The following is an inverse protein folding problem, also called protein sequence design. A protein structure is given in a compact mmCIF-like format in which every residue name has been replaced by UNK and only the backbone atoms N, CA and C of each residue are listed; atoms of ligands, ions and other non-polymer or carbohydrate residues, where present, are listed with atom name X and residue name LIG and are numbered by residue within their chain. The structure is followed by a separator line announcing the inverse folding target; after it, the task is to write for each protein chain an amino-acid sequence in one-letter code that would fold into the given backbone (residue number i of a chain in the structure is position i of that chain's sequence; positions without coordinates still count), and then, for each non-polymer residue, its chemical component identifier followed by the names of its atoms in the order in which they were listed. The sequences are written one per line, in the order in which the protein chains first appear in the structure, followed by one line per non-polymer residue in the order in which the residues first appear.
data_IF_405311093450
#
_entry.id   IF_405311093450
#
_cell.length_a   1.000
_cell.length_b   1.000
_cell.length_c   1.000
_cell.angle_alpha   90.00
_cell.angle_beta   90.00
_cell.angle_gamma   90.00
#
_symmetry.space_group_name_H-M   'P 1'
#
loop_
_entity.id
_entity.type
_entity.pdbx_description
1 polymer ?
#
# COMPACT_ATOMS: atom_id res chain seq x y z
N UNK A 1 28.25 -36.32 -24.24
CA UNK A 1 28.45 -35.26 -24.33
C UNK A 1 26.90 -34.48 -23.64
N UNK A 2 27.52 -33.88 -22.54
CA UNK A 2 26.07 -33.42 -21.90
C UNK A 2 25.69 -32.40 -22.80
N UNK A 3 24.79 -31.93 -22.79
CA UNK A 3 24.16 -30.58 -23.94
C UNK A 3 23.86 -29.82 -22.46
N UNK A 4 24.98 -28.52 -22.46
CA UNK A 4 24.61 -27.77 -21.34
C UNK A 4 23.35 -26.93 -21.99
N UNK A 5 22.46 -26.97 -21.62
CA UNK A 5 21.66 -25.64 -21.72
C UNK A 5 21.63 -24.48 -21.04
N UNK A 6 21.57 -24.13 -22.22
CA UNK A 6 22.47 -22.02 -21.95
C UNK A 6 20.97 -21.97 -20.70
N UNK A 7 22.10 -21.37 -19.70
CA UNK A 7 20.54 -20.58 -18.48
C UNK A 7 19.88 -19.46 -19.32
N UNK A 8 18.41 -19.69 -19.00
CA UNK A 8 16.99 -19.27 -18.68
C UNK A 8 17.44 -17.78 -19.25
N UNK A 9 16.89 -17.06 -20.51
CA UNK A 9 16.97 -15.48 -20.90
C UNK A 9 16.14 -14.74 -19.58
N UNK A 10 16.80 -13.78 -18.57
CA UNK A 10 16.26 -13.50 -17.57
C UNK A 10 16.10 -11.62 -17.70
N UNK A 11 15.20 -10.99 -18.01
CA UNK A 11 15.17 -9.09 -17.59
C UNK A 11 14.61 -8.99 -16.56
N UNK A 12 15.00 -7.67 -15.89
CA UNK A 12 14.77 -7.20 -15.32
C UNK A 12 13.60 -5.91 -15.35
N UNK A 13 12.74 -5.70 -14.98
CA UNK A 13 11.68 -4.44 -14.90
C UNK A 13 11.56 -3.67 -13.65
N UNK A 14 12.13 -2.37 -13.46
CA UNK A 14 12.17 -1.65 -12.77
C UNK A 14 11.19 -0.05 -12.77
N UNK A 15 10.20 -0.49 -12.26
CA UNK A 15 9.00 0.68 -11.99
C UNK A 15 9.51 1.86 -11.15
N UNK A 16 9.81 3.10 -11.78
CA UNK A 16 10.19 4.32 -10.95
C UNK A 16 9.40 5.32 -11.24
N UNK A 17 8.76 5.98 -9.69
CA UNK A 17 8.38 6.96 -9.56
C UNK A 17 9.15 7.78 -8.56
N UNK A 18 9.79 9.07 -8.97
CA UNK A 18 10.45 10.14 -7.84
C UNK A 18 11.39 9.01 -7.00
N UNK A 19 12.24 8.09 -7.64
CA UNK A 19 13.28 7.21 -7.13
C UNK A 19 14.73 7.51 -7.25
N UNK A 20 15.16 8.83 -7.98
CA UNK A 20 16.55 9.34 -8.24
C UNK A 20 17.72 8.86 -6.97
N UNK A 21 17.10 9.12 -5.86
CA UNK A 21 18.05 8.98 -4.84
C UNK A 21 18.69 7.33 -4.62
N UNK A 22 17.62 6.55 -5.22
CA UNK A 22 17.77 4.80 -4.80
C UNK A 22 18.57 4.44 -6.58
N UNK A 23 17.68 4.91 -7.51
CA UNK A 23 18.40 4.41 -8.93
C UNK A 23 19.35 3.85 -8.66
N UNK A 24 21.28 4.86 -8.72
CA UNK A 24 22.07 4.72 -8.76
C UNK A 24 22.69 3.14 -7.97
N UNK A 25 22.64 3.67 -6.83
CA UNK A 25 22.75 2.16 -5.96
C UNK A 25 22.24 0.67 -6.27
N UNK A 26 20.85 0.76 -6.56
CA UNK A 26 20.24 -0.43 -7.44
C UNK A 26 20.72 -0.82 -8.92
N UNK A 27 21.02 0.41 -9.76
CA UNK A 27 21.43 -0.10 -11.34
C UNK A 27 23.41 -0.75 -10.87
N UNK A 28 23.70 0.14 -10.22
CA UNK A 28 25.62 -0.25 -9.96
C UNK A 28 25.28 -2.20 -9.31
N UNK A 29 23.84 -2.28 -8.39
CA UNK A 29 24.12 -3.73 -7.87
C UNK A 29 23.26 -4.66 -9.17
N UNK A 30 22.75 -4.54 -9.94
CA UNK A 30 22.81 -5.10 -10.90
C UNK A 30 23.69 -5.48 -12.23
N UNK A 31 24.14 -3.98 -12.03
CA UNK A 31 25.55 -4.25 -13.36
C UNK A 31 26.80 -5.14 -12.80
N UNK A 32 26.36 -5.28 -11.74
CA UNK A 32 27.55 -6.43 -10.48
C UNK A 32 26.68 -7.75 -10.62
N UNK A 33 25.87 -8.16 -11.00
CA UNK A 33 25.60 -9.57 -10.51
C UNK A 33 26.33 -10.48 -11.65
N UNK A 34 26.25 -11.55 -11.02
CA UNK A 34 27.05 -12.38 -11.42
C UNK A 34 26.43 -13.54 -12.54
N UNK A 35 25.25 -13.53 -12.37
CA UNK A 35 24.03 -14.12 -13.98
C UNK A 35 23.47 -12.11 -14.30
N UNK A 36 24.19 -11.81 -15.32
CA UNK A 36 23.88 -10.57 -15.76
C UNK A 36 22.37 -10.94 -16.61
N UNK A 37 21.59 -9.59 -16.06
CA UNK A 37 20.02 -9.55 -16.67
C UNK A 37 20.20 -9.44 -18.56
N UNK A 38 19.38 -10.21 -19.38
CA UNK A 38 19.31 -9.89 -20.52
C UNK A 38 19.34 -9.19 -21.22
N UNK A 39 18.22 -8.31 -20.47
CA UNK A 39 17.55 -6.69 -20.63
C UNK A 39 17.46 -6.35 -19.19
N UNK A 40 17.20 -4.80 -18.79
CA UNK A 40 16.49 -4.37 -17.72
C UNK A 40 16.35 -3.16 -18.32
N UNK A 41 14.84 -2.70 -17.53
CA UNK A 41 14.05 -1.68 -18.31
C UNK A 41 13.39 -1.08 -17.61
N UNK A 42 13.50 0.10 -17.23
CA UNK A 42 13.23 1.26 -16.73
C UNK A 42 11.82 1.77 -17.18
N UNK A 43 11.03 1.72 -16.44
CA UNK A 43 9.42 2.12 -16.64
C UNK A 43 8.99 3.26 -15.61
N UNK A 44 8.96 4.43 -16.39
CA UNK A 44 8.70 5.51 -15.45
C UNK A 44 7.31 5.95 -15.39
N UNK A 45 6.83 5.90 -14.07
CA UNK A 45 5.62 6.69 -14.13
C UNK A 45 4.95 8.13 -13.79
N UNK A 46 5.75 8.89 -14.88
CA UNK A 46 5.75 10.38 -14.87
C UNK A 46 6.64 11.19 -13.51
N UNK A 47 7.86 10.74 -13.20
CA UNK A 47 9.12 11.31 -12.73
C UNK A 47 9.07 12.78 -12.79
N UNK A 48 9.33 13.76 -11.95
CA UNK A 48 9.69 14.72 -11.76
C UNK A 48 11.29 15.15 -11.35
N UNK A 49 11.43 14.22 -10.89
CA UNK A 49 13.08 14.27 -9.56
C UNK A 49 14.12 14.50 -11.04
N UNK A 50 14.33 13.80 -11.74
CA UNK A 50 15.29 13.90 -12.96
C UNK A 50 16.04 12.42 -12.75
N UNK A 51 14.96 11.44 -12.38
CA UNK A 51 14.94 10.21 -12.43
C UNK A 51 15.48 9.65 -14.16
N UNK A 52 14.51 10.18 -15.04
CA UNK A 52 14.86 9.71 -16.40
C UNK A 52 16.32 10.36 -17.15
N UNK A 53 16.95 11.73 -17.08
CA UNK A 53 17.74 11.90 -17.68
C UNK A 53 18.90 11.32 -16.74
N UNK A 54 19.17 11.36 -14.99
CA UNK A 54 20.08 10.40 -15.41
C UNK A 54 20.68 9.09 -15.21
N UNK A 55 19.13 8.44 -15.60
CA UNK A 55 19.66 7.03 -16.09
C UNK A 55 19.94 6.96 -17.67
N UNK A 56 19.48 7.84 -18.13
CA UNK A 56 19.70 7.79 -19.90
C UNK A 56 21.77 8.38 -20.04
N UNK A 57 21.55 9.41 -19.10
CA UNK A 57 23.54 9.90 -19.58
C UNK A 57 24.38 8.71 -18.41
N UNK A 58 23.62 8.10 -17.51
CA UNK A 58 24.89 7.24 -16.51
C UNK A 58 24.57 5.55 -17.19
N UNK A 59 23.64 5.37 -17.27
CA UNK A 59 23.12 3.61 -17.34
C UNK A 59 22.79 3.66 -18.91
N UNK A 60 23.23 4.37 -20.20
CA UNK A 60 22.96 4.11 -21.36
C UNK A 60 22.38 2.67 -21.56
N UNK A 61 22.87 1.37 -20.61
CA UNK A 61 22.32 -0.26 -20.88
C UNK A 61 20.84 -0.14 -20.44
N UNK A 62 20.43 0.50 -19.74
CA UNK A 62 18.82 0.35 -19.14
C UNK A 62 18.02 0.83 -20.35
N UNK A 63 17.08 0.49 -20.54
CA UNK A 63 16.19 0.42 -21.85
C UNK A 63 15.05 1.01 -20.76
N UNK A 64 14.64 2.55 -21.33
CA UNK A 64 13.65 3.76 -20.58
C UNK A 64 12.51 3.33 -21.48
N UNK A 65 10.83 2.77 -20.60
CA UNK A 65 9.65 3.43 -20.71
C UNK A 65 9.19 4.44 -19.69
N UNK A 66 8.65 5.34 -20.40
CA UNK A 66 7.96 6.40 -20.06
C UNK A 66 6.08 6.11 -19.95
N UNK A 67 5.81 6.32 -18.95
CA UNK A 67 4.06 6.09 -18.90
C UNK A 67 3.23 7.43 -19.22
N UNK A 68 3.69 8.57 -18.83
CA UNK A 68 3.36 9.94 -19.36
C UNK A 68 2.57 10.18 -17.61
N UNK A 69 3.14 9.11 -17.02
CA UNK A 69 2.00 9.85 -15.32
C UNK A 69 2.14 8.52 -14.58
N UNK A 70 2.12 8.50 -13.52
CA UNK A 70 1.63 7.60 -12.55
C UNK A 70 0.20 6.88 -12.68
N UNK A 71 0.48 5.51 -13.01
CA UNK A 71 -0.64 4.69 -13.38
C UNK A 71 -0.50 3.76 -12.30
N UNK A 72 0.12 3.49 -11.61
CA UNK A 72 0.20 2.83 -10.46
C UNK A 72 0.96 1.70 -10.50
N UNK A 73 1.17 0.77 -9.22
CA UNK A 73 2.45 -0.49 -9.72
C UNK A 73 2.01 -1.86 -10.71
N UNK A 74 0.86 -2.34 -10.62
CA UNK A 74 0.14 -3.14 -11.42
C UNK A 74 0.20 -2.54 -12.59
N UNK A 75 -0.70 -1.92 -13.31
CA UNK A 75 -0.24 -0.88 -14.67
C UNK A 75 0.60 -0.49 -15.02
N UNK A 76 1.93 0.20 -14.28
CA UNK A 76 2.93 0.64 -14.72
C UNK A 76 3.92 -0.69 -15.24
N UNK A 77 4.09 -1.76 -14.17
CA UNK A 77 4.57 -3.02 -14.80
C UNK A 77 4.07 -3.98 -15.76
N UNK A 78 2.91 -3.76 -16.19
CA UNK A 78 2.17 -4.29 -16.94
C UNK A 78 2.74 -3.61 -19.05
N UNK A 79 2.98 -2.37 -18.21
CA UNK A 79 3.48 -1.84 -19.83
C UNK A 79 4.78 -2.73 -20.31
N UNK A 80 5.79 -2.74 -19.41
CA UNK A 80 7.12 -3.55 -19.59
C UNK A 80 6.85 -5.20 -19.89
N UNK A 81 6.05 -6.12 -19.10
CA UNK A 81 5.42 -7.09 -19.04
C UNK A 81 4.80 -7.32 -20.55
N UNK A 82 4.25 -6.46 -21.47
CA UNK A 82 3.74 -6.72 -22.45
C UNK A 82 4.81 -7.08 -23.69
N UNK A 83 5.92 -6.20 -23.16
CA UNK A 83 6.92 -6.14 -24.47
C UNK A 83 8.26 -6.90 -24.08
N UNK A 84 7.93 -7.54 -23.04
CA UNK A 84 9.18 -8.87 -22.50
C UNK A 84 8.74 -10.17 -22.79
N UNK A 85 10.17 -10.86 -23.68
CA UNK A 85 9.86 -11.83 -23.79
C UNK A 85 10.87 -13.20 -23.48
N UNK A 86 11.44 -12.31 -22.09
CA UNK A 86 12.41 -13.50 -21.57
C UNK A 86 11.41 -13.95 -20.86
N UNK A 87 11.82 -15.54 -20.40
CA UNK A 87 11.41 -16.56 -19.77
C UNK A 87 11.50 -16.62 -18.21
N UNK A 88 12.38 -15.68 -17.63
CA UNK A 88 11.90 -15.18 -16.55
C UNK A 88 11.89 -13.96 -16.21
N UNK A 89 11.13 -13.09 -15.97
CA UNK A 89 11.29 -11.62 -15.52
C UNK A 89 11.34 -11.26 -13.92
N UNK A 90 12.30 -10.60 -13.97
CA UNK A 90 12.36 -10.11 -11.99
C UNK A 90 11.56 -8.86 -11.79
N UNK A 91 10.71 -8.40 -11.57
CA UNK A 91 9.90 -6.84 -10.88
C UNK A 91 10.67 -6.84 -9.20
N UNK A 92 11.45 -5.44 -9.77
CA UNK A 92 12.29 -4.82 -8.98
C UNK A 92 12.13 -3.20 -8.54
N UNK A 93 11.84 -3.24 -7.46
CA UNK A 93 12.05 -1.39 -7.04
C UNK A 93 13.22 -0.93 -7.07
N UNK A 94 12.87 0.49 -7.19
CA UNK A 94 14.44 1.21 -7.44
C UNK A 94 14.98 1.07 -6.02
N UNK A 95 14.75 0.95 -5.20
CA UNK A 95 15.11 0.97 -3.58
C UNK A 95 15.65 -0.36 -3.07
N UNK A 96 15.42 -1.08 -3.66
CA UNK A 96 16.15 -2.75 -3.53
C UNK A 96 17.65 -2.31 -4.56
N UNK A 97 18.58 -2.82 -3.23
CA UNK A 97 20.00 -3.21 -3.65
C UNK A 97 19.87 -4.55 -3.56
N UNK A 98 20.08 -5.37 -4.66
CA UNK A 98 20.34 -7.09 -5.03
C UNK A 98 21.90 -6.98 -4.31
N UNK A 99 22.18 -8.40 -3.77
CA UNK A 99 23.29 -8.84 -3.68
C UNK A 99 23.78 -9.33 -4.75
N UNK A 100 25.07 -9.30 -5.02
CA UNK A 100 25.80 -10.10 -6.41
C UNK A 100 25.00 -11.36 -6.64
N UNK A 101 24.91 -11.99 -6.40
CA UNK A 101 24.32 -13.46 -7.11
C UNK A 101 23.07 -14.03 -6.32
N UNK A 102 22.10 -12.30 -7.03
CA UNK A 102 20.71 -12.79 -6.41
C UNK A 102 20.26 -13.08 -7.57
N UNK A 103 20.04 -12.75 -8.73
CA UNK A 103 19.77 -12.93 -10.32
C UNK A 103 19.86 -14.73 -10.45
N UNK A 104 21.21 -14.89 -10.29
CA UNK A 104 21.68 -16.19 -10.39
C UNK A 104 20.79 -17.23 -9.41
N UNK A 105 20.98 -17.18 -8.36
CA UNK A 105 19.44 -17.70 -7.35
C UNK A 105 18.69 -17.75 -7.62
N UNK A 106 17.66 -16.46 -8.08
CA UNK A 106 16.50 -16.25 -8.64
C UNK A 106 16.23 -17.46 -9.60
N UNK A 107 16.99 -17.87 -10.46
CA UNK A 107 16.99 -17.80 -12.29
C UNK A 107 17.27 -19.75 -11.36
N UNK A 108 18.23 -19.75 -10.76
CA UNK A 108 18.38 -21.16 -9.99
C UNK A 108 16.75 -22.35 -9.53
N UNK A 109 16.12 -20.65 -8.67
CA UNK A 109 15.09 -21.08 -7.59
C UNK A 109 14.09 -21.81 -8.92
N UNK A 110 13.91 -20.74 -9.73
CA UNK A 110 12.74 -21.32 -10.49
C UNK A 110 13.58 -22.54 -11.93
N UNK A 111 14.48 -22.90 -11.75
CA UNK A 111 15.14 -23.84 -12.73
C UNK A 111 14.99 -25.28 -11.70
N UNK A 112 14.50 -25.33 -10.46
CA UNK A 112 14.83 -26.41 -9.65
C UNK A 112 13.42 -27.20 -10.23
N UNK A 113 12.32 -26.72 -9.93
CA UNK A 113 10.88 -27.12 -9.98
C UNK A 113 10.41 -26.42 -10.78
N UNK A 114 9.58 -26.93 -11.92
CA UNK A 114 9.05 -26.73 -13.26
C UNK A 114 8.01 -25.79 -13.00
N UNK A 115 7.25 -26.22 -11.50
CA UNK A 115 5.48 -25.82 -10.84
C UNK A 115 6.60 -24.88 -10.20
N UNK A 116 7.17 -24.62 -10.09
CA UNK A 116 7.88 -22.46 -9.59
C UNK A 116 7.19 -22.11 -10.45
N UNK A 117 6.21 -21.13 -9.95
CA UNK A 117 6.02 -19.70 -11.10
C UNK A 117 6.40 -18.96 -10.44
N UNK A 118 6.63 -18.41 -8.99
CA UNK A 118 7.05 -17.38 -8.56
C UNK A 118 8.14 -17.82 -7.52
N UNK A 119 9.05 -17.23 -7.66
CA UNK A 119 10.50 -16.84 -6.72
C UNK A 119 10.82 -15.71 -5.74
N UNK A 120 10.90 -15.17 -4.69
CA UNK A 120 10.51 -14.16 -3.97
C UNK A 120 12.39 -14.47 -3.24
N UNK A 121 12.99 -12.95 -2.74
CA UNK A 121 14.04 -12.53 -2.22
C UNK A 121 13.89 -12.84 -0.65
N UNK A 122 15.17 -12.98 0.09
CA UNK A 122 15.35 -12.66 1.37
C UNK A 122 15.42 -11.09 1.35
N UNK A 123 14.88 -10.31 1.74
CA UNK A 123 15.30 -8.58 2.11
C UNK A 123 15.48 -8.49 3.34
N UNK A 124 16.51 -7.41 3.38
CA UNK A 124 17.03 -7.04 5.03
C UNK A 124 16.84 -5.67 4.95
N UNK A 125 16.54 -4.74 5.99
CA UNK A 125 16.66 -3.34 6.50
C UNK A 125 17.58 -3.41 5.90
N UNK A 126 17.68 -1.64 5.74
CA UNK A 126 19.15 -0.84 5.94
C UNK A 126 20.18 -1.35 6.98
N UNK A 127 21.66 -1.56 6.38
CA UNK A 127 22.02 -2.13 7.88
C UNK A 127 22.83 -3.71 7.52
N UNK A 128 21.57 -4.67 6.73
CA UNK A 128 21.95 -6.00 5.91
C UNK A 128 21.97 -7.17 7.16
N UNK A 129 21.74 -6.48 8.69
CA UNK A 129 21.33 -7.71 9.71
C UNK A 129 20.10 -7.74 10.21
N UNK A 130 18.69 -6.97 9.62
CA UNK A 130 17.26 -7.41 9.97
C UNK A 130 16.60 -7.96 8.99
N UNK A 131 15.96 -8.71 8.86
CA UNK A 131 15.11 -9.31 8.36
C UNK A 131 14.22 -8.49 7.66
N UNK A 132 13.38 -8.14 6.43
CA UNK A 132 12.43 -6.98 6.40
C UNK A 132 11.51 -8.34 6.03
N UNK A 133 12.00 -9.26 5.19
CA UNK A 133 10.81 -10.40 4.36
C UNK A 133 11.86 -11.94 4.21
N UNK A 134 11.55 -12.73 4.68
CA UNK A 134 11.63 -13.99 4.66
C UNK A 134 10.44 -15.09 3.88
N UNK A 135 9.37 -14.58 2.85
CA UNK A 135 8.15 -14.50 2.49
C UNK A 135 7.12 -14.38 3.63
N UNK A 136 5.75 -14.46 2.98
CA UNK A 136 4.82 -13.94 3.56
C UNK A 136 3.55 -14.67 3.24
N UNK A 137 2.50 -14.29 4.36
CA UNK A 137 1.17 -15.39 4.63
C UNK A 137 0.33 -14.27 4.95
N UNK A 138 -1.02 -14.55 4.99
CA UNK A 138 -2.22 -13.84 4.93
C UNK A 138 -3.07 -14.12 6.64
N UNK A 139 -3.14 -13.19 7.80
CA UNK A 139 -3.60 -13.80 8.65
C UNK A 139 -5.32 -13.30 8.33
N UNK A 140 -6.18 -14.73 8.60
CA UNK A 140 -7.71 -14.24 8.42
C UNK A 140 -8.38 -13.98 9.73
N UNK A 141 -9.70 -13.61 9.66
CA UNK A 141 -10.48 -13.54 8.05
C UNK A 141 -10.24 -12.14 7.34
N UNK A 142 -9.11 -11.28 7.83
CA UNK A 142 -9.00 -9.81 7.00
C UNK A 142 -7.74 -9.77 6.18
N UNK A 143 -7.28 -11.22 5.93
CA UNK A 143 -6.25 -10.24 4.73
C UNK A 143 -5.06 -9.95 4.96
N UNK A 144 -4.62 -9.77 6.47
CA UNK A 144 -3.40 -8.82 7.17
C UNK A 144 -2.50 -9.30 6.23
N UNK A 145 -1.55 -8.53 5.53
CA UNK A 145 0.31 -9.18 5.33
C UNK A 145 0.79 -9.37 6.22
N UNK A 146 1.70 -10.59 6.63
CA UNK A 146 2.60 -10.57 7.63
C UNK A 146 3.69 -11.41 6.87
N UNK A 147 4.74 -11.03 7.50
CA UNK A 147 5.74 -11.44 6.58
C UNK A 147 6.77 -12.48 7.99
N UNK A 148 7.31 -13.59 7.32
CA UNK A 148 8.24 -14.24 8.13
C UNK A 148 9.35 -13.49 8.54
N UNK A 149 9.73 -13.78 9.42
CA UNK A 149 11.31 -13.25 10.01
C UNK A 149 11.05 -11.70 10.60
N UNK A 150 10.03 -10.66 10.22
CA UNK A 150 9.84 -9.04 9.89
C UNK A 150 10.72 -8.72 11.51
N UNK A 151 11.69 -7.97 11.04
CA UNK A 151 12.36 -7.11 12.37
C UNK A 151 13.06 -8.34 13.76
N UNK A 152 13.03 -9.37 13.00
CA UNK A 152 13.89 -10.41 13.20
C UNK A 152 15.67 -10.07 13.07
N UNK A 153 16.82 -10.60 13.78
CA UNK A 153 17.97 -10.60 13.14
C UNK A 153 18.32 -11.50 12.82
N UNK A 154 19.02 -11.44 11.58
CA UNK A 154 19.33 -12.41 10.24
C UNK A 154 20.78 -13.61 11.24
N UNK A 155 20.00 -14.73 11.49
CA UNK A 155 20.44 -15.27 12.27
C UNK A 155 21.19 -16.35 11.59
N UNK A 156 20.58 -16.50 10.24
CA UNK A 156 19.85 -17.96 9.16
C UNK A 156 19.21 -18.64 9.05
N UNK A 157 17.80 -18.16 10.44
CA UNK A 157 16.83 -18.97 11.25
C UNK A 157 15.45 -19.30 9.60
N UNK A 158 15.92 -18.30 8.72
CA UNK A 158 14.81 -18.63 7.29
C UNK A 158 16.12 -18.63 6.17
N UNK A 159 16.99 -20.24 6.53
CA UNK A 159 17.55 -20.62 5.42
C UNK A 159 17.57 -21.67 4.33
N UNK A 160 16.27 -21.77 4.62
CA UNK A 160 15.71 -22.98 4.02
C UNK A 160 14.76 -22.63 2.64
N UNK A 161 14.67 -22.38 1.42
CA UNK A 161 13.32 -22.62 1.02
C UNK A 161 12.13 -22.94 0.81
N UNK A 162 11.06 -22.15 1.05
CA UNK A 162 9.96 -22.75 1.25
C UNK A 162 8.71 -22.04 0.66
N UNK A 163 7.76 -22.71 0.20
CA UNK A 163 6.15 -22.44 -0.16
C UNK A 163 5.53 -21.72 1.02
N UNK A 164 5.16 -20.50 -0.19
CA UNK A 164 4.13 -19.33 0.98
C UNK A 164 3.41 -18.81 -0.13
N UNK A 165 2.71 -18.44 0.62
CA UNK A 165 1.08 -17.58 0.11
C UNK A 165 1.41 -16.54 -0.87
N UNK A 166 2.57 -15.28 -0.92
CA UNK A 166 3.37 -14.79 -1.55
C UNK A 166 4.57 -14.48 -1.39
N UNK A 167 5.36 -13.65 -2.19
CA UNK A 167 6.16 -12.96 -2.11
C UNK A 167 6.26 -11.22 -2.53
N UNK A 168 6.91 -10.44 -2.16
CA UNK A 168 6.62 -8.80 -1.91
C UNK A 168 7.03 -8.73 -3.46
N UNK A 169 6.46 -7.61 -4.33
CA UNK A 169 6.87 -6.64 -5.29
C UNK A 169 8.00 -6.50 -5.35
N UNK A 170 8.54 -5.89 -4.31
CA UNK A 170 9.71 -5.31 -4.26
C UNK A 170 11.03 -5.83 -5.28
N UNK A 171 10.70 -7.06 -5.16
CA UNK A 171 11.92 -7.96 -5.52
C UNK A 171 11.25 -9.51 -5.74
N UNK A 172 10.60 -10.00 -7.25
CA UNK A 172 9.93 -10.93 -7.24
C UNK A 172 10.31 -11.45 -9.22
N UNK A 173 10.75 -12.62 -8.89
CA UNK A 173 11.02 -13.58 -10.05
C UNK A 173 9.98 -14.27 -10.19
N UNK A 174 9.13 -13.78 -11.89
CA UNK A 174 8.09 -14.73 -12.62
C UNK A 174 8.37 -15.28 -13.46
N UNK A 175 7.92 -16.76 -13.47
CA UNK A 175 7.87 -17.70 -15.28
C UNK A 175 7.47 -17.27 -16.22
N UNK A 176 7.82 -16.66 -17.32
CA UNK A 176 7.21 -16.40 -18.61
C UNK A 176 5.37 -17.08 -18.55
N UNK A 177 5.68 -18.57 -18.56
CA UNK A 177 4.85 -19.40 -19.32
C UNK A 177 3.69 -19.21 -17.84
N UNK A 178 3.83 -18.89 -16.57
CA UNK A 178 2.95 -18.42 -15.94
C UNK A 178 2.02 -17.34 -16.18
N UNK A 179 2.73 -16.04 -16.44
CA UNK A 179 2.05 -14.70 -17.16
C UNK A 179 1.23 -15.40 -18.17
N UNK A 180 1.69 -16.08 -19.36
CA UNK A 180 0.89 -16.55 -20.22
C UNK A 180 -0.45 -17.37 -20.19
N UNK A 181 -0.44 -18.20 -19.20
CA UNK A 181 -1.44 -18.99 -18.66
C UNK A 181 -2.56 -17.86 -17.63
N UNK A 182 -1.96 -17.36 -17.01
CA UNK A 182 -2.80 -16.64 -15.53
C UNK A 182 -2.89 -14.24 -16.37
N UNK A 183 -2.41 -14.76 -17.12
CA UNK A 183 -2.44 -13.21 -17.61
C UNK A 183 -1.45 -12.33 -16.43
N UNK A 184 -1.46 -11.26 -16.70
CA UNK A 184 0.01 -10.02 -16.17
C UNK A 184 -1.67 -9.59 -14.77
N UNK A 185 -0.36 -8.46 -13.85
CA UNK A 185 -0.85 -8.20 -12.88
C UNK A 185 -2.25 -7.60 -12.95
N UNK A 186 -2.88 -7.66 -12.25
CA UNK A 186 -4.47 -6.95 -12.17
C UNK A 186 -4.16 -5.63 -11.71
N UNK A 187 -4.51 -4.43 -12.88
CA UNK A 187 -4.42 -3.21 -13.07
C UNK A 187 -5.70 -2.53 -12.43
N UNK A 188 -6.45 -3.25 -11.42
CA UNK A 188 -7.37 -2.73 -10.57
C UNK A 188 -6.68 -2.20 -9.64
N UNK A 189 -5.60 -3.17 -9.33
CA UNK A 189 -4.76 -2.92 -7.80
C UNK A 189 -3.60 -1.28 -8.30
N UNK A 190 -4.00 -0.74 -7.60
CA UNK A 190 -3.76 1.11 -8.25
C UNK A 190 -1.89 0.54 -7.39
N UNK A 191 -1.69 0.14 -6.21
CA UNK A 191 -0.57 -0.21 -5.27
C UNK A 191 -1.26 -1.05 -3.83
N UNK A 192 -0.24 -2.07 -3.27
CA UNK A 192 -0.17 -2.69 -2.61
C UNK A 192 -1.34 -4.31 -2.97
N UNK A 193 -1.38 -5.48 -2.57
CA UNK A 193 -1.67 -6.89 -3.02
C UNK A 193 -1.92 -7.13 -4.13
N UNK A 194 -1.61 -6.61 -5.18
CA UNK A 194 -0.82 -6.65 -6.81
C UNK A 194 -0.10 -7.88 -6.61
N UNK A 195 0.88 -8.20 -6.08
CA UNK A 195 2.11 -9.08 -6.07
C UNK A 195 1.18 -10.25 -4.60
N UNK A 196 0.25 -10.39 -4.03
CA UNK A 196 -0.60 -11.01 -3.59
C UNK A 196 -1.34 -11.94 -4.18
N UNK A 197 -2.05 -10.94 -4.80
CA UNK A 197 -2.92 -11.41 -5.93
C UNK A 197 -2.54 -12.16 -6.90
N UNK A 198 -1.08 -11.78 -7.86
CA UNK A 198 -0.81 -12.79 -8.65
C UNK A 198 -0.22 -14.30 -7.85
N UNK A 199 0.26 -14.15 -7.00
CA UNK A 199 0.67 -14.86 -5.98
C UNK A 199 -0.31 -16.31 -5.81
N UNK A 200 -1.68 -15.66 -5.10
CA UNK A 200 -2.61 -16.56 -5.15
C UNK A 200 -3.24 -16.91 -6.71
N UNK A 201 -3.47 -16.18 -7.81
CA UNK A 201 -3.40 -16.64 -9.07
C UNK A 201 -2.42 -17.74 -9.31
N UNK A 202 -1.44 -17.56 -9.44
CA UNK A 202 -0.31 -18.81 -9.56
C UNK A 202 -0.51 -19.46 -8.81
N UNK A 203 -1.03 -19.82 -7.59
CA UNK A 203 -1.15 -21.01 -6.46
C UNK A 203 -2.94 -21.82 -7.13
N UNK A 204 -3.82 -21.02 -7.27
CA UNK A 204 -5.07 -21.45 -7.95
C UNK A 204 -4.15 -22.32 -9.25
N UNK A 205 -3.72 -21.92 -10.45
CA UNK A 205 -3.42 -22.84 -11.35
C UNK A 205 -1.99 -23.79 -11.02
N UNK A 206 -2.23 -24.21 -9.96
CA UNK A 206 -0.87 -25.18 -9.72
C UNK A 206 0.18 -24.81 -9.34
N UNK A 207 0.98 -23.82 -9.49
CA UNK A 207 2.25 -23.31 -9.34
C UNK A 207 2.57 -22.81 -8.03
N UNK A 208 3.99 -23.48 -7.66
CA UNK A 208 4.20 -22.97 -6.39
C UNK A 208 5.12 -21.43 -6.38
N UNK A 209 4.45 -21.16 -5.03
CA UNK A 209 5.23 -19.56 -4.99
C UNK A 209 6.30 -19.54 -3.81
N UNK A 210 7.59 -19.42 -4.24
CA UNK A 210 8.86 -19.86 -3.34
C UNK A 210 9.47 -18.69 -2.87
N UNK A 211 9.35 -18.61 -1.79
CA UNK A 211 10.03 -18.39 -0.78
C UNK A 211 11.97 -18.85 -1.49
N UNK A 212 12.89 -18.02 -1.69
CA UNK A 212 14.42 -18.75 -1.75
C UNK A 212 15.24 -17.58 -1.36
N UNK A 213 16.15 -18.21 -0.30
CA UNK A 213 16.87 -17.67 0.73
C UNK A 213 18.17 -17.32 0.18
N UNK A 214 18.89 -18.02 -0.83
CA UNK A 214 20.09 -17.62 -1.37
C UNK A 214 19.57 -16.51 -2.00
N UNK A 215 18.49 -15.95 -2.94
CA UNK A 215 18.68 -14.69 -3.10
C UNK A 215 18.14 -13.40 -2.30
N UNK A 216 18.92 -12.51 -2.16
CA UNK A 216 19.10 -11.67 -1.49
C UNK A 216 19.29 -10.60 -1.76
N UNK A 217 18.76 -9.48 -0.86
CA UNK A 217 19.10 -7.95 -1.04
C UNK A 217 18.50 -7.04 0.26
N UNK A 218 19.14 -5.58 -0.43
CA UNK A 218 18.51 -4.42 0.80
C UNK A 218 17.33 -3.78 0.08
N UNK A 219 16.51 -3.55 1.01
CA UNK A 219 15.18 -3.32 0.76
C UNK A 219 15.18 -1.85 1.46
N UNK A 220 15.56 -0.56 0.96
CA UNK A 220 15.30 0.74 2.03
C UNK A 220 13.93 0.76 2.22
N UNK A 221 13.27 0.59 1.88
CA UNK A 221 11.96 1.13 2.26
C UNK A 221 11.20 2.49 1.84
N UNK A 222 11.53 3.29 0.77
CA UNK A 222 12.26 4.86 0.58
C UNK A 222 10.55 5.05 1.01
N UNK A 223 10.63 6.39 1.69
CA UNK A 223 9.63 7.34 2.42
C UNK A 223 7.99 7.66 1.70
N UNK A 224 8.23 7.15 -0.12
CA UNK A 224 6.99 7.49 -0.88
C UNK A 224 6.00 7.17 -0.46
N UNK A 225 5.80 6.06 0.81
CA UNK A 225 4.24 5.53 1.65
C UNK A 225 4.72 5.32 3.04
N UNK A 226 4.78 6.64 3.39
CA UNK A 226 4.27 6.73 5.01
C UNK A 226 3.64 6.09 5.65
N UNK A 227 4.01 4.08 6.57
CA UNK A 227 3.18 3.77 6.80
C UNK A 227 2.27 4.34 7.90
N UNK A 228 0.57 4.16 7.91
CA UNK A 228 0.06 4.67 8.85
C UNK A 228 -0.59 6.47 8.41
N UNK A 229 0.44 6.68 6.71
CA UNK A 229 -0.25 8.32 6.70
C UNK A 229 -1.78 7.61 6.01
N UNK A 230 -3.08 8.86 5.87
CA UNK A 230 -3.92 9.22 5.18
C UNK A 230 -3.73 8.28 3.86
N UNK A 231 -3.40 8.45 2.98
CA UNK A 231 -3.26 8.33 1.69
C UNK A 231 -2.35 6.43 1.99
N UNK A 232 -1.82 5.97 2.85
CA UNK A 232 -1.79 5.03 2.85
C UNK A 232 -2.40 4.08 3.37
N UNK A 233 -3.27 4.33 4.71
CA UNK A 233 -4.45 3.53 4.83
C UNK A 233 -5.78 3.56 4.05
N UNK A 234 -5.44 4.57 3.38
CA UNK A 234 -6.82 4.70 1.98
C UNK A 234 -6.42 3.75 1.14
N UNK A 235 -5.28 3.52 0.28
CA UNK A 235 -4.93 2.91 -0.48
C UNK A 235 -4.54 1.29 -0.30
N UNK A 236 -4.08 0.67 0.62
CA UNK A 236 -3.82 -0.61 1.60
C UNK A 236 -5.31 -1.02 1.61
N UNK A 237 -5.72 -0.35 2.39
CA UNK A 237 -7.55 -0.93 2.87
C UNK A 237 -8.26 -1.24 1.45
N UNK A 238 -8.15 -0.31 0.53
CA UNK A 238 -8.99 -0.58 -1.03
C UNK A 238 -8.28 -1.61 -1.33
N UNK A 239 -7.04 -1.58 -1.57
CA UNK A 239 -6.54 -2.98 -1.99
C UNK A 239 -6.51 -4.28 -1.66
N UNK A 240 -6.32 -4.19 -0.17
CA UNK A 240 -7.05 -5.45 0.69
C UNK A 240 -8.62 -5.82 0.48
N UNK A 241 -9.56 -4.88 0.66
CA UNK A 241 -11.04 -5.03 0.48
C UNK A 241 -10.92 -5.87 -0.99
N UNK A 242 -10.42 -5.08 -2.33
CA UNK A 242 -10.11 -5.54 -3.93
C UNK A 242 -10.08 -7.70 -3.61
N UNK A 243 -8.54 -7.59 -2.71
CA UNK A 243 -8.33 -8.78 -2.86
C UNK A 243 -9.51 -9.96 -2.13
N UNK A 244 -9.43 -9.50 -0.84
CA UNK A 244 -11.23 -10.02 -0.10
C UNK A 244 -12.05 -10.67 -1.31
N UNK A 245 -12.83 -9.87 -1.78
CA UNK A 245 -13.71 -9.56 -2.52
C UNK A 245 -13.53 -10.39 -3.80
N UNK A 246 -12.00 -10.70 -4.34
CA UNK A 246 -11.72 -11.21 -5.51
C UNK A 246 -11.64 -12.91 -5.15
N UNK A 247 -10.51 -13.17 -3.62
CA UNK A 247 -10.05 -14.26 -3.93
C UNK A 247 -11.33 -15.45 -2.54
N UNK A 248 -11.84 -14.90 -1.68
CA UNK A 248 -12.55 -15.53 -0.41
C UNK A 248 -13.67 -15.40 -0.65
N UNK A 249 -14.22 -16.63 -0.19
CA UNK A 249 -16.01 -17.01 -0.61
C UNK A 249 -16.83 -16.10 0.10
N UNK A 250 -18.20 -15.94 -0.05
CA UNK A 250 -19.29 -15.55 0.33
C UNK A 250 -19.20 -14.96 1.46
N UNK A 251 -20.10 -16.09 2.02
CA UNK A 251 -19.98 -16.24 3.88
C UNK A 251 -18.82 -15.73 4.80
N UNK A 252 -17.43 -16.41 4.00
CA UNK A 252 -16.42 -15.81 4.84
C UNK A 252 -16.01 -14.37 4.49
N UNK A 253 -16.62 -13.88 3.87
CA UNK A 253 -16.51 -12.28 3.92
C UNK A 253 -17.97 -12.00 4.39
N UNK A 254 -19.32 -12.19 4.12
CA UNK A 254 -20.44 -11.60 4.64
C UNK A 254 -20.86 -12.25 6.27
N UNK A 255 -20.11 -12.99 6.84
CA UNK A 255 -19.68 -13.39 8.35
C UNK A 255 -18.35 -13.05 8.64
N UNK A 256 -17.65 -13.93 8.94
CA UNK A 256 -16.46 -13.83 10.07
C UNK A 256 -15.61 -12.33 9.06
N UNK A 257 -15.68 -11.99 7.92
CA UNK A 257 -14.82 -10.91 7.73
C UNK A 257 -15.39 -9.43 8.29
N UNK A 258 -16.64 -9.23 8.02
CA UNK A 258 -17.13 -8.22 8.35
C UNK A 258 -17.04 -7.81 9.72
N UNK A 259 -17.38 -8.55 10.60
CA UNK A 259 -17.68 -9.02 11.87
C UNK A 259 -16.10 -8.21 12.64
N UNK A 260 -14.76 -9.22 12.24
CA UNK A 260 -13.70 -9.03 12.19
C UNK A 260 -13.69 -7.70 12.41
N UNK A 261 -13.68 -6.90 10.92
CA UNK A 261 -13.58 -5.63 10.59
C UNK A 261 -14.14 -4.75 11.05
N UNK A 262 -15.45 -4.74 11.48
CA UNK A 262 -16.49 -4.12 12.92
C UNK A 262 -15.42 -3.37 13.83
N UNK A 263 -15.00 -4.77 14.64
CA UNK A 263 -14.49 -4.73 15.88
C UNK A 263 -13.41 -3.94 15.69
N UNK A 264 -12.31 -4.42 14.87
CA UNK A 264 -10.99 -3.40 14.32
C UNK A 264 -11.44 -1.63 14.36
N UNK A 265 -12.61 -1.46 13.36
CA UNK A 265 -13.05 0.28 13.08
C UNK A 265 -12.94 0.73 14.76
N UNK A 266 -13.15 0.04 15.84
CA UNK A 266 -13.78 0.55 17.01
C UNK A 266 -12.38 0.88 17.47
N UNK A 267 -11.23 0.52 16.74
CA UNK A 267 -9.97 0.63 17.65
C UNK A 267 -8.74 1.85 17.14
N UNK A 268 -9.79 2.53 16.19
CA UNK A 268 -9.16 3.07 15.59
C UNK A 268 -9.31 4.34 15.46
N UNK A 269 -7.86 5.28 15.64
CA UNK A 269 -8.30 6.82 15.91
C UNK A 269 -9.29 7.84 14.66
N UNK A 270 -9.75 8.57 14.88
CA UNK A 270 -10.69 9.41 13.68
C UNK A 270 -9.89 9.58 12.51
N UNK A 271 -8.54 10.02 12.26
CA UNK A 271 -8.12 10.49 11.27
C UNK A 271 -7.90 8.53 9.87
N UNK A 272 -7.57 7.77 11.00
CA UNK A 272 -7.06 6.38 10.42
C UNK A 272 -8.66 5.97 9.98
N UNK A 273 -9.96 5.95 10.79
CA UNK A 273 -11.22 5.95 10.21
C UNK A 273 -11.45 6.49 9.23
N UNK A 274 -11.39 7.81 9.11
CA UNK A 274 -11.26 8.70 8.16
C UNK A 274 -11.29 7.58 6.41
N UNK A 275 -9.78 7.93 6.53
CA UNK A 275 -8.89 6.68 5.99
C UNK A 275 -9.56 5.71 5.45
N UNK A 276 -9.60 4.85 5.95
CA UNK A 276 -10.32 3.41 5.75
C UNK A 276 -12.10 3.61 5.54
N UNK A 277 -12.72 4.98 5.89
CA UNK A 277 -14.46 4.91 5.33
C UNK A 277 -14.38 5.02 3.87
N UNK A 278 -12.89 5.70 3.31
CA UNK A 278 -12.95 6.34 1.92
C UNK A 278 -11.99 5.12 0.89
N UNK A 279 -11.51 4.47 1.84
CA UNK A 279 -11.52 2.79 1.65
C UNK A 279 -12.62 1.80 0.87
N UNK A 280 -13.42 2.00 2.03
CA UNK A 280 -14.72 1.15 1.54
C UNK A 280 -15.36 1.74 0.42
N UNK A 281 -15.64 3.04 1.15
CA UNK A 281 -16.57 3.54 0.13
C UNK A 281 -15.87 3.28 -1.79
N UNK A 282 -14.72 3.92 -1.69
CA UNK A 282 -13.79 3.01 -3.46
C UNK A 282 -14.27 1.77 -3.53
N UNK A 283 -14.03 0.71 -2.51
CA UNK A 283 -14.41 -0.28 -3.02
C UNK A 283 -15.76 -0.58 -3.22
N UNK A 284 -16.48 -0.18 -2.87
CA UNK A 284 -18.10 -0.69 -2.72
C UNK A 284 -18.54 -0.38 -4.40
N UNK A 285 -17.66 1.29 -4.69
CA UNK A 285 -17.99 1.46 -6.30
C UNK A 285 -17.24 0.75 -7.11
N UNK A 286 -16.85 0.04 -6.77
CA UNK A 286 -15.45 -0.96 -7.55
C UNK A 286 -16.37 -2.21 -7.65
N UNK A 287 -17.37 -2.69 -6.44
CA UNK A 287 -17.89 -4.23 -6.53
C UNK A 287 -17.89 -4.60 -7.98
N UNK A 288 -19.25 -4.15 -8.93
CA UNK A 288 -18.89 -4.46 -10.12
C UNK A 288 -17.92 -5.09 -11.22
N UNK A 289 -16.83 -4.57 -11.00
CA UNK A 289 -15.21 -4.88 -11.49
C UNK A 289 -14.79 -5.44 -10.95
N UNK A 290 -15.34 -5.61 -9.83
CA UNK A 290 -14.20 -6.81 -9.46
C UNK A 290 -15.33 -7.80 -8.93
N UNK A 291 -16.47 -8.26 -9.18
CA UNK A 291 -16.66 -9.49 -9.09
C UNK A 291 -16.55 -10.36 -10.91
N UNK A 292 -16.58 -8.74 -12.22
CA UNK A 292 -15.60 -9.30 -13.14
C UNK A 292 -14.43 -9.88 -13.38
N UNK A 293 -13.54 -9.41 -11.93
CA UNK A 293 -12.22 -9.77 -12.04
C UNK A 293 -12.34 -10.93 -11.28
N UNK A 294 -13.20 -11.29 -10.18
CA UNK A 294 -13.20 -12.50 -9.57
C UNK A 294 -13.34 -13.79 -10.39
N UNK A 295 -14.34 -13.56 -11.57
CA UNK A 295 -14.50 -14.83 -12.68
C UNK A 295 -13.84 -14.85 -13.33
N UNK A 296 -12.80 -13.47 -14.21
CA UNK A 296 -11.72 -13.93 -14.81
C UNK A 296 -10.60 -14.60 -14.13
N UNK A 297 -10.46 -14.58 -13.13
CA UNK A 297 -9.17 -14.51 -12.28
C UNK A 297 -9.61 -16.40 -11.49
N UNK A 298 -10.50 -17.03 -11.91
CA UNK A 298 -11.08 -18.22 -11.99
C UNK A 298 -12.03 -18.51 -10.12
N UNK A 299 -12.45 -17.30 -9.65
CA UNK A 299 -12.93 -17.57 -8.36
C UNK A 299 -14.38 -18.04 -8.88
N UNK A 300 -14.92 -18.43 -7.69
CA UNK A 300 -16.31 -18.79 -7.82
C UNK A 300 -17.44 -17.44 -8.22
N UNK A 301 -18.25 -17.96 -9.26
CA UNK A 301 -19.30 -16.51 -9.56
C UNK A 301 -20.23 -16.37 -8.31
N UNK A 302 -20.42 -14.91 -7.65
CA UNK A 302 -21.11 -14.96 -6.65
C UNK A 302 -22.65 -14.92 -6.68
N UNK A 303 -23.39 -15.54 -6.61
CA UNK A 303 -24.61 -15.27 -7.01
C UNK A 303 -25.67 -14.11 -5.98
N UNK A 304 -26.99 -13.28 -6.36
CA UNK A 304 -26.90 -11.94 -6.74
C UNK A 304 -27.26 -12.03 -4.87
N UNK A 305 -27.62 -12.65 -4.17
CA UNK A 305 -27.79 -12.64 -2.94
C UNK A 305 -26.51 -12.65 -2.28
N UNK A 306 -25.65 -13.24 -2.66
CA UNK A 306 -24.11 -13.10 -1.57
C UNK A 306 -23.83 -11.73 -2.05
N UNK A 307 -23.78 -11.42 -3.35
CA UNK A 307 -23.46 -9.92 -3.71
C UNK A 307 -24.11 -8.37 -3.14
N UNK A 308 -25.52 -8.85 -2.69
CA UNK A 308 -26.27 -8.01 -1.95
C UNK A 308 -25.61 -8.33 -0.38
N UNK A 309 -25.64 -8.82 0.01
CA UNK A 309 -25.28 -9.40 1.33
C UNK A 309 -23.90 -9.04 1.70
N UNK A 310 -22.94 -9.09 0.50
CA UNK A 310 -21.68 -7.79 0.80
C UNK A 310 -21.71 -6.49 0.73
N UNK A 311 -22.52 -5.75 0.04
CA UNK A 311 -22.68 -4.42 -0.36
C UNK A 311 -23.35 -3.97 0.98
N UNK A 312 -24.41 -4.78 1.62
CA UNK A 312 -25.27 -4.21 2.53
C UNK A 312 -24.02 -4.38 4.01
N UNK A 313 -23.14 -5.35 3.62
CA UNK A 313 -22.30 -5.63 5.28
C UNK A 313 -21.44 -3.74 4.97
N UNK A 314 -20.95 -3.82 3.57
CA UNK A 314 -19.96 -2.90 3.23
C UNK A 314 -20.69 -1.27 3.71
N UNK A 315 -22.13 -1.71 3.59
CA UNK A 315 -22.80 0.16 3.86
C UNK A 315 -22.90 0.01 4.94
N UNK A 316 -22.73 -1.31 5.97
CA UNK A 316 -22.91 -1.68 7.54
C UNK A 316 -21.97 -1.06 8.37
N UNK A 317 -20.54 -1.26 7.99
CA UNK A 317 -19.09 -0.54 7.81
C UNK A 317 -18.87 0.64 7.48
N UNK A 318 -19.32 1.09 6.39
CA UNK A 318 -19.27 2.66 6.75
C UNK A 318 -19.98 3.61 7.21
N UNK A 319 -21.71 3.48 7.89
CA UNK A 319 -22.58 3.87 8.54
C UNK A 319 -21.69 3.50 9.84
N UNK A 320 -20.66 2.65 10.02
CA UNK A 320 -20.17 2.66 11.48
C UNK A 320 -18.67 3.35 11.72
N UNK A 321 -18.49 3.49 10.37
CA UNK A 321 -17.36 4.28 10.39
C UNK A 321 -17.29 5.76 10.50
N UNK A 322 -18.27 6.22 10.11
CA UNK A 322 -19.14 7.60 10.04
C UNK A 322 -19.23 8.11 11.08
N UNK A 323 -20.37 7.35 12.03
CA UNK A 323 -21.18 7.53 13.43
C UNK A 323 -20.03 7.85 14.60
N UNK A 324 -18.41 7.39 14.47
CA UNK A 324 -17.58 7.82 15.24
C UNK A 324 -16.73 8.76 14.70
N UNK A 325 -17.19 9.82 13.45
CA UNK A 325 -15.95 10.97 12.81
C UNK A 325 -16.27 11.59 13.77
N UNK A 326 -17.10 12.28 14.75
CA UNK A 326 -17.27 13.78 15.18
C UNK A 326 -17.07 13.33 16.59
N UNK A 327 -15.87 13.48 17.66
CA UNK A 327 -16.14 14.10 18.91
C UNK A 327 -15.86 15.72 19.36
N UNK A 328 -16.95 16.07 19.24
CA UNK A 328 -16.56 17.42 19.12
C UNK A 328 -16.05 17.92 20.39
N UNK A 329 -15.88 17.33 21.53
CA UNK A 329 -14.84 17.56 22.88
C UNK A 329 -13.58 17.58 22.72
N UNK A 330 -13.00 17.12 21.17
CA UNK A 330 -11.42 16.86 21.13
C UNK A 330 -11.24 18.20 21.03
N UNK A 331 -11.67 19.25 20.46
CA UNK A 331 -11.50 20.68 20.21
C UNK A 331 -11.20 21.75 21.31
N UNK A 332 -12.38 20.97 22.14
CA UNK A 332 -12.77 21.76 23.38
C UNK A 332 -11.76 20.94 24.43
N UNK A 333 -11.63 20.06 24.67
CA UNK A 333 -9.94 19.94 25.55
C UNK A 333 -8.78 20.24 25.25
N UNK A 334 -8.36 20.21 23.71
CA UNK A 334 -7.30 21.08 23.26
C UNK A 334 -7.39 22.54 23.65
N UNK A 335 -8.22 23.44 24.06
CA UNK A 335 -8.71 25.10 24.26
C UNK A 335 -8.67 25.10 25.82
N UNK A 336 -8.93 24.16 26.22
CA UNK A 336 -8.73 23.80 28.13
C UNK A 336 -7.45 23.55 28.19
N UNK A 337 -6.94 22.64 27.56
CA UNK A 337 -5.34 22.15 27.50
C UNK A 337 -4.43 23.72 27.47
N UNK A 338 -5.06 24.26 26.44
CA UNK A 338 -3.88 25.07 25.66
C UNK A 338 -4.19 26.56 27.02
N UNK A 339 -5.00 26.24 27.93
CA UNK A 339 -4.97 27.19 28.99
C UNK A 339 -3.88 27.42 30.23
N UNK A 340 -2.95 28.18 30.33
CA UNK A 340 -2.06 27.95 30.86
C UNK A 340 -2.74 28.68 32.26
N UNK A 341 -2.51 28.17 33.58
CA UNK A 341 -3.03 28.61 34.72
C UNK A 341 -1.52 28.70 35.99
N UNK A 342 -1.80 29.74 36.73
CA UNK A 342 -0.73 30.00 37.35
C UNK A 342 -1.32 28.88 38.72
N UNK A 343 -0.30 27.95 38.84
CA UNK A 343 -0.20 27.16 40.37
C UNK A 343 0.35 27.69 41.10
N UNK A 344 -0.84 27.90 42.18
CA UNK A 344 -0.22 28.25 43.90
C UNK A 344 1.15 27.47 44.38
N UNK A 345 2.07 27.87 44.63
CA UNK A 345 2.96 27.55 45.26
C UNK A 345 2.73 26.87 46.70
N UNK A 346 3.24 25.62 46.96
CA UNK A 346 2.86 25.08 47.93
C UNK A 346 3.96 24.65 48.59
N UNK A 347 4.50 24.69 50.14
CA UNK A 347 5.67 24.46 50.58
C UNK A 347 5.01 23.46 51.76
N UNK A 348 5.62 21.77 51.99
CA UNK A 348 5.40 20.64 52.41
C UNK A 348 5.92 20.78 53.62
N UNK A 349 7.19 21.59 54.49
CA UNK A 349 7.67 21.70 55.14
C UNK A 349 6.93 22.45 56.76
N UNK A 350 6.90 21.14 57.64
CA UNK A 350 6.12 21.03 58.59
C UNK A 350 6.88 22.66 59.64
N UNK A 351 5.85 23.27 60.24
CA UNK A 351 6.18 24.50 61.31
C UNK A 351 6.43 26.05 59.94
N UNK A 352 7.30 25.97 59.33
CA UNK A 352 7.72 27.12 58.79
C UNK A 352 7.38 27.19 57.26
N UNK A 353 6.82 26.32 56.22
CA UNK A 353 6.11 26.08 55.28
C UNK A 353 5.25 26.67 54.68
N UNK A 354 4.39 27.42 55.53
CA UNK A 354 3.29 28.86 55.16
C UNK A 354 4.14 30.12 55.02
N UNK A 355 4.90 29.96 56.11
CA UNK A 355 6.01 31.64 56.13
C UNK A 355 6.39 31.28 54.79
N UNK A 356 7.26 30.37 54.29
CA UNK A 356 7.80 29.94 53.26
C UNK A 356 7.04 30.17 51.94
N UNK A 357 6.13 29.64 51.44
CA UNK A 357 5.17 30.21 51.13
C UNK A 357 4.46 31.51 50.54
N UNK A 358 4.19 32.09 51.66
CA UNK A 358 3.70 33.49 51.91
C UNK A 358 5.24 34.23 51.29
N UNK A 359 6.06 34.55 51.95
CA UNK A 359 7.46 34.93 51.22
C UNK A 359 7.47 35.04 49.51
N UNK A 360 7.66 33.83 49.57
CA UNK A 360 8.03 33.77 47.81
C UNK A 360 6.74 34.17 47.25
N UNK A 361 5.18 33.86 47.70
CA UNK A 361 4.34 34.66 46.53
C UNK A 361 4.45 35.53 47.04
N UNK A 362 4.65 36.31 48.36
CA UNK A 362 4.23 37.79 47.91
C UNK A 362 6.17 38.17 47.03
N UNK A 363 7.16 37.78 46.97
CA UNK A 363 8.11 37.82 46.09
C UNK A 363 7.98 38.16 44.60
N UNK A 364 6.92 36.80 44.47
CA UNK A 364 6.52 36.59 42.87
C UNK A 364 5.53 37.15 42.57
N UNK A 365 4.73 38.21 43.81
CA UNK A 365 3.33 38.96 43.40
C UNK A 365 4.13 40.17 42.64
N UNK A 366 6.17 40.60 43.25
CA UNK A 366 6.41 41.95 42.94
C UNK A 366 7.05 41.98 42.11
N UNK A 367 7.94 40.89 41.65
CA UNK A 367 9.37 40.31 40.52
C UNK A 367 8.66 40.34 39.38
N UNK A 368 7.99 38.92 39.31
CA UNK A 368 8.09 38.35 38.55
C UNK A 368 6.51 37.84 37.52
N UNK A 369 5.22 38.75 38.30
CA UNK A 369 3.77 38.19 37.96
C UNK A 369 3.33 39.13 36.57
N UNK A 370 4.53 40.18 36.52
CA UNK A 370 4.41 41.23 35.61
C UNK A 370 5.15 40.99 34.25
N UNK A 371 5.85 40.25 34.03
CA UNK A 371 6.72 39.44 33.37
C UNK A 371 6.00 38.05 32.53
N UNK A 372 5.88 37.47 33.75
CA UNK A 372 5.03 36.25 33.50
C UNK A 372 3.51 36.30 33.30
N UNK A 373 2.78 37.15 33.75
CA UNK A 373 1.26 36.99 33.18
C UNK A 373 1.57 37.71 31.64
N UNK A 374 2.16 38.52 31.51
CA UNK A 374 2.39 39.12 30.25
C UNK A 374 2.65 37.84 29.05
N UNK A 375 3.56 36.99 29.37
CA UNK A 375 4.08 36.04 28.92
C UNK A 375 3.20 35.21 28.80
N UNK A 376 2.03 34.82 29.75
CA UNK A 376 1.01 33.67 29.67
C UNK A 376 -0.15 33.79 28.79
N UNK A 377 -0.45 35.51 29.01
CA UNK A 377 -1.22 35.97 28.54
C UNK A 377 -0.98 36.00 26.67
N UNK A 378 0.38 36.50 26.39
CA UNK A 378 0.73 36.42 25.01
C UNK A 378 0.78 34.25 24.31
N UNK A 379 1.23 33.91 25.42
CA UNK A 379 0.66 32.06 24.62
C UNK A 379 -0.48 31.74 24.90
N UNK A 380 -1.40 32.08 25.99
CA UNK A 380 -3.22 31.80 25.86
C UNK A 380 -3.96 32.14 24.72
N UNK A 381 -3.37 33.69 24.11
CA UNK A 381 -3.58 34.09 23.00
C UNK A 381 -3.71 33.36 22.18
N UNK A 382 -1.96 33.02 21.54
CA UNK A 382 -1.24 32.27 20.41
C UNK A 382 -2.13 31.07 20.48
N UNK A 383 -2.25 29.73 21.93
CA UNK A 383 -3.65 28.86 22.03
C UNK A 383 -4.59 28.97 21.24
N UNK A 384 -5.03 29.95 21.76
CA UNK A 384 -6.36 30.55 21.04
C UNK A 384 -6.75 30.48 19.54
N UNK A 385 -5.58 31.26 18.90
CA UNK A 385 -5.36 31.93 17.80
C UNK A 385 -5.90 30.56 16.90
N UNK A 386 -4.59 29.26 17.53
CA UNK A 386 -4.18 28.23 16.86
C UNK A 386 -5.37 27.00 16.84
N UNK A 387 -6.05 26.85 18.13
CA UNK A 387 -7.15 26.35 18.35
C UNK A 387 -8.40 26.85 16.96
N UNK A 388 -8.83 28.39 16.81
CA UNK A 388 -9.51 28.33 16.24
C UNK A 388 -9.20 28.25 14.58
N UNK A 389 -7.49 28.56 14.29
CA UNK A 389 -7.29 28.49 12.73
C UNK A 389 -7.41 26.97 12.43
N UNK A 390 -6.88 25.78 13.17
CA UNK A 390 -7.40 24.42 13.50
C UNK A 390 -9.22 24.17 12.77
N UNK A 391 -9.78 25.05 13.89
CA UNK A 391 -11.58 24.94 13.46
C UNK A 391 -11.97 25.18 12.16
N UNK A 392 -10.73 26.53 11.70
CA UNK A 392 -11.19 26.62 10.54
C UNK A 392 -11.05 26.02 9.09
N UNK A 393 -9.73 25.35 9.22
CA UNK A 393 -9.42 24.35 8.07
C UNK A 393 -9.72 22.86 8.67
N UNK A 394 -10.21 22.47 9.92
CA UNK A 394 -11.25 21.71 9.63
C UNK A 394 -12.86 21.92 8.98
N UNK A 395 -13.09 22.93 9.33
CA UNK A 395 -14.37 23.21 8.62
C UNK A 395 -14.06 23.17 6.84
N UNK A 396 -13.57 23.83 6.40
CA UNK A 396 -12.76 23.61 4.86
C UNK A 396 -12.68 22.50 4.56
N UNK A 397 -11.69 21.59 5.20
CA UNK A 397 -11.50 20.36 4.45
C UNK A 397 -13.13 19.40 4.86
N UNK A 398 -13.83 19.96 5.31
CA UNK A 398 -15.13 19.38 5.59
C UNK A 398 -15.55 19.53 4.34
N UNK A 399 -15.91 20.93 4.17
CA UNK A 399 -16.72 21.80 2.95
C UNK A 399 -16.23 20.91 1.13
N UNK A 400 -14.62 20.81 1.35
CA UNK A 400 -14.22 20.00 0.12
C UNK A 400 -14.38 18.80 0.01
N UNK A 401 -14.23 17.87 0.94
CA UNK A 401 -15.11 17.01 1.19
C UNK A 401 -16.39 15.84 1.00
N UNK A 402 -17.28 17.28 1.00
CA UNK A 402 -18.48 16.99 0.87
C UNK A 402 -18.62 16.97 -0.70
N UNK A 403 -18.10 18.05 -1.77
CA UNK A 403 -18.01 18.35 -2.65
C UNK A 403 -16.68 17.26 -3.44
N UNK A 404 -16.12 16.43 -3.20
CA UNK A 404 -15.25 15.64 -3.57
C UNK A 404 -16.41 14.23 -3.81
N UNK A 405 -16.96 14.01 -2.20
CA UNK A 405 -18.22 12.71 -2.37
C UNK A 405 -19.33 13.11 -3.58
N UNK A 406 -19.90 14.57 -3.89
CA UNK A 406 -21.00 14.55 -4.64
C UNK A 406 -20.43 14.52 -5.76
N UNK A 407 -19.38 14.88 -6.47
CA UNK A 407 -18.53 14.56 -7.72
C UNK A 407 -17.94 13.10 -8.09
N UNK A 408 -17.83 12.40 -7.02
CA UNK A 408 -17.85 11.02 -7.11
C UNK A 408 -19.36 10.35 -7.58
N UNK A 409 -20.35 10.80 -6.37
CA UNK A 409 -21.25 10.52 -6.99
C UNK A 409 -22.24 10.32 -8.23
N UNK A 410 -21.63 11.40 -8.54
CA UNK A 410 -22.30 12.28 -10.00
C UNK A 410 -21.27 11.61 -10.96
N UNK A 411 -19.81 11.40 -10.65
CA UNK A 411 -19.22 10.07 -12.09
C UNK A 411 -19.63 8.81 -11.72
N UNK A 412 -19.97 8.24 -10.96
CA UNK A 412 -20.63 7.05 -10.52
C UNK A 412 -21.90 6.72 -11.32
N UNK A 413 -22.76 7.59 -11.26
CA UNK A 413 -23.99 7.98 -12.41
C UNK A 413 -23.83 7.70 -13.70
N UNK A 414 -23.01 8.73 -13.96
CA UNK A 414 -22.67 8.84 -15.64
C UNK A 414 -21.83 7.81 -16.26
N UNK A 415 -21.00 6.94 -15.53
CA UNK A 415 -20.82 6.14 -15.68
C UNK A 415 -21.59 4.90 -16.08
N UNK A 416 -22.82 4.59 -14.61
CA UNK A 416 -23.89 3.92 -15.40
C UNK A 416 -24.72 4.24 -16.51
N UNK A 417 -24.80 5.33 -16.65
CA UNK A 417 -25.69 5.78 -18.13
C UNK A 417 -24.48 5.11 -19.66
N UNK A 418 -23.85 5.59 -19.34
CA UNK A 418 -22.64 5.37 -20.09
C UNK A 418 -22.65 4.05 -20.34
N UNK A 419 -22.30 2.78 -19.68
CA UNK A 419 -22.73 1.63 -19.38
C UNK A 419 -23.91 1.01 -20.10
N UNK A 420 -24.89 1.17 -19.42
CA UNK A 420 -26.26 1.16 -20.44
C UNK A 420 -26.44 1.66 -21.40
N UNK A 421 -25.93 2.89 -22.04
CA UNK A 421 -25.54 3.02 -23.76
C UNK A 421 -25.20 2.33 -24.53
N UNK A 422 -24.18 2.17 -23.95
CA UNK A 422 -23.02 1.09 -24.54
C UNK A 422 -23.31 -0.25 -24.74
N UNK A 423 -24.22 -1.30 -23.59
CA UNK A 423 -24.93 -2.11 -24.00
C UNK A 423 -25.91 -1.72 -25.00
N UNK A 424 -26.87 -1.11 -24.81
CA UNK A 424 -27.94 -0.20 -25.64
C UNK A 424 -27.62 -0.55 -27.05
N UNK A 425 -26.18 -0.17 -27.62
CA UNK A 425 -25.58 0.52 -28.41
C UNK A 425 -25.26 -0.92 -29.36
N UNK A 426 -25.16 -2.10 -28.22
CA UNK A 426 -24.56 -3.62 -28.87
C UNK A 426 -25.57 -3.97 -28.94
N UNK A 427 -26.95 -4.01 -28.29
CA UNK A 427 -28.01 -4.45 -28.48
C UNK A 427 -28.68 -4.49 -30.00
N UNK A 428 -28.47 -2.85 -30.21
CA UNK A 428 -28.60 -2.48 -31.58
C UNK A 428 -27.79 -2.72 -32.94
N UNK A 429 -26.42 -2.96 -32.60
CA UNK A 429 -25.72 -3.71 -33.93
C UNK A 429 -26.10 -5.16 -33.98
N UNK A 430 -26.02 -5.89 -32.98
CA UNK A 430 -26.62 -6.99 -32.97
C UNK A 430 -28.34 -7.13 -33.67
N UNK A 431 -28.95 -6.67 -33.39
CA UNK A 431 -30.43 -6.70 -34.44
C UNK A 431 -30.60 -5.74 -35.67
N UNK A 432 -29.57 -5.13 -35.93
CA UNK A 432 -29.05 -4.70 -37.56
C UNK A 432 -28.76 -5.76 -38.32
N UNK A 433 -27.51 -6.34 -37.72
CA UNK A 433 -26.81 -7.52 -37.97
C UNK A 433 -27.65 -8.68 -38.38
N UNK A 434 -28.74 -9.08 -37.33
CA UNK A 434 -29.52 -9.99 -38.02
C UNK A 434 -30.91 -9.51 -39.21
N UNK A 435 -30.61 -7.97 -39.24
CA UNK A 435 -31.77 -7.79 -40.52
C UNK A 435 -30.82 -8.02 -42.01
N UNK A 436 -29.55 -7.95 -41.67
CA UNK A 436 -29.46 -8.23 -43.20
C UNK A 436 -28.21 -9.59 -43.37
N UNK A 437 -28.91 -10.29 -42.61
CA UNK A 437 -28.80 -11.60 -43.06
C UNK A 437 -30.49 -12.59 -43.13
#
# INVERSE_FOLDING_TARGET
MLTVTPPPTLSVILLNWNGRAYLEQCLYALAGQSQPASRVMLVDNGSTDGSVEFVREHFPWVKIRDNGGNIGFAAGNNVALREDDAEITVLLNPDVILYPDCLAALSEALAEDPRIGIAGCRLLYPGGDIIQHAGGFLTHPQAMPGHYGIGERDERQHNMPRDVEYVIGAAMAIRRSLLDEIGLLDEGFFLYFEDTDICRRARRAGYRVVYWPAAMGIHIESATAIKGSFAYLQRFHSSRWRYLLKHFPAEEIAGPTLEAEAKWLDRLNPAERRAVTLAYLATQRGLPEIWVARERDGGDPLPPEAQAAVDQGMTGLIARARSAEFDPSGLERLAEAGVLREQPFISNIPLVGAIIAGFRSAWNNVASRWYVNHLMTQQNNFNRMTVAQLEQYEAELRGQMELLEEQVVLTVELRRRVEKLQAHVTELRRQMNHRQG
#
